data_IF_139103980596
#
_entry.id   IF_139103980596
#
_cell.length_a   1.000
_cell.length_b   1.000
_cell.length_c   1.000
_cell.angle_alpha   90.00
_cell.angle_beta   90.00
_cell.angle_gamma   90.00
#
_symmetry.space_group_name_H-M   'P 1'
#
loop_
_entity.id
_entity.type
_entity.pdbx_description
1 polymer ?
#
# COMPACT_ATOMS: atom_id res chain seq x y z
N UNK A 1 -41.86 17.34 -7.98
CA UNK A 1 -42.41 15.52 -8.96
C UNK A 1 -41.72 15.68 -9.89
N UNK A 2 -40.22 15.26 -10.25
CA UNK A 2 -38.86 14.56 -9.11
C UNK A 2 -38.10 15.02 -10.19
N UNK A 3 -36.65 15.18 -9.84
CA UNK A 3 -35.90 14.98 -10.50
C UNK A 3 -34.81 14.07 -11.76
N UNK A 4 -34.23 14.97 -12.66
CA UNK A 4 -33.86 14.03 -13.99
C UNK A 4 -32.48 14.51 -14.58
N UNK A 5 -32.09 15.67 -12.88
CA UNK A 5 -30.20 15.68 -13.60
C UNK A 5 -29.65 16.39 -12.16
N UNK A 6 -29.88 15.37 -11.52
CA UNK A 6 -28.84 15.46 -10.58
C UNK A 6 -26.74 14.66 -10.93
N UNK A 7 -26.23 15.66 -11.03
CA UNK A 7 -24.50 15.39 -11.36
C UNK A 7 -24.14 14.16 -12.06
N UNK A 8 -23.98 15.21 -13.20
CA UNK A 8 -22.40 14.88 -13.95
C UNK A 8 -21.73 14.82 -12.74
N UNK A 9 -21.28 14.85 -11.97
CA UNK A 9 -19.99 14.62 -11.11
C UNK A 9 -18.94 14.24 -10.25
N UNK A 10 -19.49 12.84 -10.49
CA UNK A 10 -18.89 11.80 -9.89
C UNK A 10 -17.40 11.18 -10.87
N UNK A 11 -17.26 11.59 -11.82
CA UNK A 11 -16.59 10.72 -12.72
C UNK A 11 -14.41 11.39 -12.62
N UNK A 12 -14.95 12.04 -11.77
CA UNK A 12 -13.21 12.60 -11.63
C UNK A 12 -12.39 12.94 -10.27
N UNK A 13 -13.79 12.98 -9.32
CA UNK A 13 -13.04 12.81 -8.20
C UNK A 13 -12.47 11.70 -7.53
N UNK A 14 -12.81 10.41 -7.16
CA UNK A 14 -12.52 9.29 -7.16
C UNK A 14 -10.65 9.08 -7.81
N UNK A 15 -10.81 9.41 -9.29
CA UNK A 15 -9.00 9.71 -9.78
C UNK A 15 -7.90 10.53 -9.20
N UNK A 16 -8.52 12.11 -9.01
CA UNK A 16 -7.61 12.82 -8.43
C UNK A 16 -7.56 12.33 -6.78
N UNK A 17 -8.50 11.95 -5.99
CA UNK A 17 -8.42 11.25 -4.82
C UNK A 17 -7.49 10.26 -4.66
N UNK A 18 -7.39 9.34 -5.71
CA UNK A 18 -6.09 8.57 -5.99
C UNK A 18 -5.04 8.85 -5.89
N UNK A 19 -5.29 9.54 -6.70
CA UNK A 19 -3.96 10.65 -7.17
C UNK A 19 -3.11 10.87 -6.36
N UNK A 20 -4.12 11.82 -5.39
CA UNK A 20 -3.29 12.97 -4.27
C UNK A 20 -3.04 11.76 -2.65
N UNK A 21 -3.66 10.33 -2.87
CA UNK A 21 -2.99 9.25 -1.94
C UNK A 21 -1.68 8.95 -2.33
N UNK A 22 -1.21 8.74 -3.74
CA UNK A 22 -0.49 8.53 -4.30
C UNK A 22 0.84 9.41 -4.06
N UNK A 23 0.39 10.33 -4.20
CA UNK A 23 1.30 11.42 -4.16
C UNK A 23 1.95 11.92 -2.74
N UNK A 24 0.66 11.62 -1.63
CA UNK A 24 1.49 11.83 -0.41
C UNK A 24 2.08 10.46 0.11
N UNK A 25 1.72 8.86 -0.51
CA UNK A 25 2.36 8.28 -0.31
C UNK A 25 4.20 8.28 -0.43
N UNK A 26 3.97 8.65 -1.95
CA UNK A 26 5.81 8.95 -1.80
C UNK A 26 6.24 9.96 -1.04
N UNK A 27 5.74 11.17 -0.95
CA UNK A 27 5.71 11.92 0.14
C UNK A 27 6.94 12.03 1.92
N UNK A 28 6.11 10.48 2.06
CA UNK A 28 6.01 9.92 3.46
C UNK A 28 7.22 8.59 3.02
N UNK A 29 7.27 8.06 1.56
CA UNK A 29 8.57 7.51 1.24
C UNK A 29 9.56 7.88 1.52
N UNK A 30 9.83 9.24 0.66
CA UNK A 30 11.15 10.26 0.32
C UNK A 30 11.05 10.74 1.74
N UNK A 31 10.29 11.09 2.84
CA UNK A 31 10.71 11.72 4.41
C UNK A 31 11.28 10.57 5.14
N UNK A 32 10.84 9.53 4.81
CA UNK A 32 11.09 8.26 5.81
C UNK A 32 12.55 7.81 5.05
N UNK A 33 13.16 8.23 3.68
CA UNK A 33 14.62 7.71 3.50
C UNK A 33 14.22 6.04 2.25
N UNK A 34 13.20 5.79 2.28
CA UNK A 34 12.77 4.68 1.59
C UNK A 34 11.85 4.77 0.41
N UNK A 35 12.41 5.91 -0.61
CA UNK A 35 11.43 6.11 -1.93
C UNK A 35 10.94 4.51 -2.81
N UNK A 36 11.67 3.68 -2.53
CA UNK A 36 11.15 2.78 -3.11
C UNK A 36 9.90 1.55 -2.73
N UNK A 37 9.69 2.14 -1.54
CA UNK A 37 8.36 1.74 -0.84
C UNK A 37 6.82 2.63 -0.84
N UNK A 38 6.95 3.33 -1.99
CA UNK A 38 6.03 3.79 -1.98
C UNK A 38 4.33 3.50 -2.28
N UNK A 39 4.44 2.46 -3.33
CA UNK A 39 3.32 1.61 -3.66
C UNK A 39 2.57 0.65 -2.38
N UNK A 40 3.98 0.18 -1.97
CA UNK A 40 3.59 -0.42 -0.31
C UNK A 40 3.18 0.65 0.11
N UNK A 41 3.53 1.69 0.86
CA UNK A 41 3.07 2.55 1.86
C UNK A 41 1.62 2.99 1.50
N UNK A 42 1.49 3.32 -0.12
CA UNK A 42 -0.11 3.46 -0.25
C UNK A 42 -0.67 2.32 -0.23
N UNK A 43 -0.61 0.98 -0.29
CA UNK A 43 -1.19 0.31 -0.36
C UNK A 43 -1.88 -0.41 1.18
N UNK A 44 -0.64 0.11 2.04
CA UNK A 44 -1.24 -0.60 3.21
C UNK A 44 -1.50 0.70 4.40
N UNK A 45 -2.18 1.97 3.55
CA UNK A 45 -2.74 3.29 3.94
C UNK A 45 -1.73 4.24 5.15
N UNK A 46 -0.57 4.12 5.01
CA UNK A 46 0.13 4.74 5.62
C UNK A 46 1.18 5.91 5.31
N UNK A 47 0.02 6.39 4.11
CA UNK A 47 0.57 7.86 3.74
C UNK A 47 -0.35 9.14 5.16
N UNK A 48 0.79 10.02 4.85
CA UNK A 48 0.95 10.77 6.29
C UNK A 48 1.36 10.68 7.61
N UNK A 49 1.86 9.36 8.05
CA UNK A 49 2.43 8.71 9.17
C UNK A 49 3.28 9.15 9.38
N UNK A 50 3.67 9.59 11.02
CA UNK A 50 4.86 9.91 11.37
C UNK A 50 5.90 9.05 11.38
N UNK A 51 7.23 9.40 11.49
CA UNK A 51 8.60 8.93 10.95
C UNK A 51 8.64 8.09 12.21
N UNK A 52 8.29 8.10 13.49
CA UNK A 52 8.44 7.31 14.36
C UNK A 52 7.23 5.88 13.97
N UNK A 53 6.18 5.81 13.37
CA UNK A 53 5.29 5.04 13.03
C UNK A 53 6.40 3.70 12.10
N UNK A 54 7.60 4.16 11.52
CA UNK A 54 8.44 3.82 10.65
C UNK A 54 9.46 2.98 11.56
N UNK A 55 9.15 2.14 12.44
CA UNK A 55 10.08 1.03 13.46
C UNK A 55 10.77 0.76 12.51
N UNK A 56 12.10 0.00 12.64
CA UNK A 56 13.41 -0.54 11.77
C UNK A 56 12.53 -2.21 11.50
N UNK A 57 11.49 -2.69 12.57
CA UNK A 57 10.90 -3.70 12.27
C UNK A 57 9.86 -3.60 11.30
N UNK A 58 8.58 -2.81 11.01
CA UNK A 58 7.58 -2.36 10.16
C UNK A 58 8.90 -2.14 8.47
N UNK A 59 9.33 -1.54 8.94
CA UNK A 59 10.57 -1.20 7.27
C UNK A 59 11.04 -2.66 7.08
N UNK A 60 11.48 -3.44 7.49
CA UNK A 60 11.75 -4.68 7.01
C UNK A 60 10.45 -5.55 6.77
N UNK A 61 9.69 -5.57 6.92
CA UNK A 61 7.84 -6.26 6.73
C UNK A 61 7.80 -5.73 5.42
N UNK A 62 7.96 -4.34 5.19
CA UNK A 62 7.29 -3.15 4.35
C UNK A 62 7.97 -4.15 2.79
N UNK A 63 9.60 -3.63 3.12
CA UNK A 63 10.28 -4.69 2.11
C UNK A 63 10.35 -5.46 1.84
N UNK A 64 10.09 -6.74 2.56
CA UNK A 64 9.29 -7.93 2.35
C UNK A 64 8.73 -8.20 1.70
N UNK A 65 7.55 -7.66 1.79
CA UNK A 65 6.45 -7.79 1.38
C UNK A 65 6.46 -7.61 -0.30
N UNK A 66 6.86 -5.97 0.00
CA UNK A 66 7.48 -5.76 -1.65
C UNK A 66 8.31 -6.72 -2.46
N UNK A 67 8.90 -7.10 -2.47
CA UNK A 67 9.70 -7.90 -2.92
C UNK A 67 9.04 -9.63 -3.15
N UNK A 68 8.23 -9.57 -2.42
CA UNK A 68 7.51 -11.47 -2.59
C UNK A 68 6.21 -11.01 -3.97
N UNK A 69 5.60 -9.65 -3.74
CA UNK A 69 5.15 -9.46 -4.76
C UNK A 69 5.36 -9.16 -6.02
N UNK A 70 6.86 -8.48 -6.17
CA UNK A 70 7.28 -8.28 -7.08
C UNK A 70 8.17 -10.17 -7.63
N UNK A 71 8.31 -10.70 -6.97
CA UNK A 71 8.49 -12.23 -7.42
C UNK A 71 7.05 -13.10 -8.05
N UNK A 72 6.02 -12.96 -7.16
CA UNK A 72 4.97 -13.13 -7.52
C UNK A 72 4.58 -12.55 -8.94
N UNK A 73 4.85 -11.37 -9.43
CA UNK A 73 4.06 -10.65 -10.51
C UNK A 73 5.50 -11.41 -11.88
N UNK A 74 6.48 -11.35 -11.42
CA UNK A 74 7.67 -11.83 -12.04
C UNK A 74 7.69 -13.51 -12.39
N UNK A 75 6.96 -14.31 -11.99
CA UNK A 75 6.70 -15.90 -11.62
C UNK A 75 6.42 -16.04 -12.83
N UNK A 76 6.83 -17.18 -14.02
CA UNK A 76 6.30 -17.63 -14.43
C UNK A 76 4.88 -18.63 -13.92
N UNK A 77 3.68 -19.03 -14.90
CA UNK A 77 2.74 -19.63 -14.14
C UNK A 77 2.60 -20.92 -14.06
N UNK A 78 4.00 -21.50 -14.17
CA UNK A 78 4.17 -23.17 -14.02
C UNK A 78 4.96 -23.62 -12.42
N UNK A 79 5.13 -21.74 -11.91
CA UNK A 79 6.50 -21.92 -10.68
C UNK A 79 5.21 -21.90 -9.35
N UNK A 80 5.77 -21.87 -8.20
CA UNK A 80 5.46 -22.33 -6.90
C UNK A 80 4.47 -20.48 -6.42
N UNK A 81 3.79 -20.11 -7.37
CA UNK A 81 3.10 -18.90 -6.76
C UNK A 81 2.14 -18.54 -5.96
N UNK A 82 1.71 -19.86 -5.79
CA UNK A 82 0.26 -20.20 -4.65
C UNK A 82 1.95 -20.56 -3.33
N UNK A 83 2.95 -20.86 -3.34
CA UNK A 83 3.71 -20.51 -1.85
C UNK A 83 3.78 -19.56 -1.79
N UNK A 84 4.61 -18.44 -2.54
CA UNK A 84 5.02 -17.03 -2.73
C UNK A 84 3.73 -16.38 -2.82
N UNK A 85 2.41 -16.67 -2.66
CA UNK A 85 1.30 -16.02 -2.25
C UNK A 85 1.00 -16.33 -0.63
N UNK A 86 1.73 -17.40 -0.30
CA UNK A 86 0.84 -17.72 1.47
C UNK A 86 1.86 -16.61 1.87
N UNK A 87 3.53 -16.90 1.50
CA UNK A 87 4.15 -15.69 2.14
C UNK A 87 3.64 -14.48 2.24
N UNK A 88 3.43 -13.52 1.12
CA UNK A 88 3.23 -12.63 0.80
C UNK A 88 2.33 -12.13 2.18
N UNK A 89 0.52 -12.80 1.77
CA UNK A 89 -0.40 -13.13 2.64
C UNK A 89 0.20 -12.80 3.99
N UNK A 90 0.94 -13.57 4.73
CA UNK A 90 1.58 -14.03 5.72
C UNK A 90 2.71 -12.72 6.47
N UNK A 91 3.34 -12.15 5.19
CA UNK A 91 3.82 -10.86 5.57
C UNK A 91 2.83 -9.82 5.76
N UNK A 92 1.79 -9.64 5.09
CA UNK A 92 0.54 -8.83 5.19
C UNK A 92 0.13 -8.36 6.23
N UNK A 93 -0.42 -9.70 7.00
CA UNK A 93 -1.18 -10.08 7.97
C UNK A 93 -0.57 -9.67 9.48
N UNK A 94 1.04 -10.27 9.46
CA UNK A 94 1.83 -9.33 10.70
C UNK A 94 1.97 -8.14 9.92
N UNK A 95 1.75 -7.43 9.03
CA UNK A 95 2.20 -5.93 8.53
C UNK A 95 1.01 -5.08 9.26
N UNK A 96 -0.47 -6.08 9.01
CA UNK A 96 -1.28 -4.93 9.99
C UNK A 96 -1.89 -5.63 11.36
N UNK A 97 -1.53 -6.51 11.65
CA UNK A 97 -1.00 -6.73 12.79
C UNK A 97 -0.10 -5.38 13.77
N UNK A 98 0.69 -5.32 13.19
CA UNK A 98 1.66 -4.28 14.14
C UNK A 98 0.97 -2.69 14.22
N UNK A 99 0.45 -2.45 12.34
CA UNK A 99 -0.04 -1.24 12.45
C UNK A 99 -0.96 -0.93 13.14
N UNK A 100 -2.36 -2.11 13.37
CA UNK A 100 -3.24 -1.86 14.02
C UNK A 100 -3.57 -1.96 15.83
N UNK A 101 -1.88 -2.47 15.88
CA UNK A 101 -2.18 -2.19 17.61
C UNK A 101 -2.08 -0.73 18.15
N UNK A 102 -2.54 -0.13 18.28
CA UNK A 102 -2.46 0.91 19.42
C UNK A 102 -1.26 1.25 19.95
N UNK A 103 -0.62 2.47 19.74
CA UNK A 103 0.82 2.90 19.96
C UNK A 103 -0.03 3.61 21.24
#
# INVERSE_FOLDING_TARGET
MTNFWDADGDFDYEAHFEAGQRENAAATAEGIGYPGLTDVIHYFGLQGSTESTFTAELLALLDTWRLRVEEIEAAPDTQDVKELQRHAEAAERTIRAIIDTPT
#
